data_IF_678104365608
#
_entry.id   IF_678104365608
#
_cell.length_a   1.000
_cell.length_b   1.000
_cell.length_c   1.000
_cell.angle_alpha   90.00
_cell.angle_beta   90.00
_cell.angle_gamma   90.00
#
_symmetry.space_group_name_H-M   'P 1'
#
loop_
_entity.id
_entity.type
_entity.pdbx_description
1 polymer ?
#
# COMPACT_ATOMS: atom_id res chain seq x y z
N UNK A 1 0.54 -26.34 -13.88
CA UNK A 1 1.80 -26.00 -13.09
C UNK A 1 1.04 -24.85 -12.15
N UNK A 2 1.41 -24.81 -10.40
CA UNK A 2 1.61 -24.26 -9.55
C UNK A 2 1.14 -22.61 -9.73
N UNK A 3 2.50 -22.39 -10.72
CA UNK A 3 2.28 -21.13 -11.04
C UNK A 3 1.52 -20.53 -12.48
N UNK A 4 1.11 -21.23 -12.73
CA UNK A 4 -0.03 -20.63 -13.82
C UNK A 4 -1.41 -19.68 -13.57
N UNK A 5 -2.05 -20.08 -12.55
CA UNK A 5 -2.45 -19.09 -11.56
C UNK A 5 -1.71 -17.23 -11.62
N UNK A 6 -0.38 -17.16 -11.87
CA UNK A 6 -0.18 -16.17 -12.01
C UNK A 6 -0.25 -15.19 -13.29
N UNK A 7 0.11 -16.37 -14.27
CA UNK A 7 0.09 -16.07 -15.73
C UNK A 7 -1.69 -15.28 -16.07
N UNK A 8 -2.49 -15.50 -15.29
CA UNK A 8 -3.83 -14.97 -15.66
C UNK A 8 -4.10 -13.65 -15.50
N UNK A 9 -3.21 -12.82 -14.48
CA UNK A 9 -3.02 -11.90 -13.98
C UNK A 9 -2.05 -10.93 -14.07
N UNK A 10 -1.34 -11.37 -15.40
CA UNK A 10 -0.01 -10.76 -15.67
C UNK A 10 0.19 -10.52 -17.21
N UNK A 11 0.27 -9.51 -17.64
CA UNK A 11 0.98 -8.95 -19.11
C UNK A 11 2.14 -9.62 -19.10
N UNK A 12 2.04 -10.72 -19.78
CA UNK A 12 3.46 -11.41 -20.03
C UNK A 12 4.68 -10.74 -20.81
N UNK A 13 3.84 -10.06 -22.22
CA UNK A 13 4.15 -8.89 -23.18
C UNK A 13 5.29 -7.88 -22.56
N UNK A 14 5.13 -7.67 -21.01
CA UNK A 14 5.37 -6.44 -20.71
C UNK A 14 6.67 -7.13 -19.46
N UNK A 15 7.11 -8.43 -19.94
CA UNK A 15 8.07 -9.04 -18.95
C UNK A 15 9.55 -8.62 -19.99
N UNK A 16 10.66 -8.74 -19.50
CA UNK A 16 11.55 -8.78 -17.80
C UNK A 16 10.51 -7.05 -17.20
N UNK A 17 10.54 -7.42 -16.27
CA UNK A 17 10.19 -5.93 -15.48
C UNK A 17 11.33 -5.00 -15.13
N UNK A 18 11.30 -3.88 -14.75
CA UNK A 18 12.25 -2.97 -14.31
C UNK A 18 12.70 -2.61 -13.30
N UNK A 19 12.34 -3.49 -12.69
CA UNK A 19 12.62 -3.68 -10.98
C UNK A 19 14.19 -3.84 -10.98
N UNK A 20 14.98 -3.82 -9.99
CA UNK A 20 16.74 -4.05 -9.73
C UNK A 20 16.73 -5.58 -9.39
N UNK A 21 17.31 -6.40 -9.75
CA UNK A 21 17.20 -7.87 -9.17
C UNK A 21 17.18 -8.05 -7.65
N UNK A 22 16.22 -8.52 -6.90
CA UNK A 22 16.33 -8.51 -5.63
C UNK A 22 15.18 -7.75 -4.95
N UNK A 23 14.92 -6.85 -5.73
CA UNK A 23 13.81 -5.57 -5.24
C UNK A 23 12.44 -6.46 -4.77
N UNK A 24 11.74 -6.41 -3.64
CA UNK A 24 10.83 -6.51 -3.09
C UNK A 24 9.42 -6.37 -3.99
N UNK A 25 9.38 -5.35 -4.61
CA UNK A 25 8.23 -4.74 -5.16
C UNK A 25 7.41 -6.13 -6.17
N UNK A 26 8.21 -6.91 -6.41
CA UNK A 26 7.80 -8.34 -7.30
C UNK A 26 6.96 -9.19 -6.39
N UNK A 27 7.97 -8.68 -4.75
CA UNK A 27 6.91 -10.17 -4.07
C UNK A 27 5.34 -9.14 -3.77
N UNK A 28 5.54 -7.97 -3.63
CA UNK A 28 4.10 -7.24 -3.26
C UNK A 28 3.28 -7.14 -4.57
N UNK A 29 3.59 -7.32 -5.62
CA UNK A 29 2.80 -7.75 -7.16
C UNK A 29 2.23 -9.19 -6.66
N UNK A 30 3.43 -10.07 -6.35
CA UNK A 30 2.77 -11.45 -6.05
C UNK A 30 1.82 -12.12 -5.48
N UNK A 31 1.94 -10.86 -3.91
CA UNK A 31 1.17 -11.01 -3.01
C UNK A 31 -0.19 -10.32 -3.26
N UNK A 32 -0.74 -9.19 -3.74
CA UNK A 32 -1.70 -8.89 -4.44
C UNK A 32 -2.46 -9.86 -5.39
N UNK A 33 -1.57 -10.48 -6.59
CA UNK A 33 -2.08 -11.53 -7.38
C UNK A 33 -2.51 -12.90 -6.47
N UNK A 34 -1.77 -13.29 -5.97
CA UNK A 34 -2.36 -14.62 -4.70
C UNK A 34 -3.69 -14.52 -4.29
N UNK A 35 -3.86 -12.93 -3.60
CA UNK A 35 -4.94 -12.50 -2.99
C UNK A 35 -6.05 -12.69 -3.64
N UNK A 36 -5.82 -11.89 -5.33
CA UNK A 36 -6.99 -11.89 -6.10
C UNK A 36 -7.46 -13.06 -6.85
N UNK A 37 -6.83 -14.18 -7.21
CA UNK A 37 -6.57 -15.66 -7.35
C UNK A 37 -7.47 -16.10 -6.42
N UNK A 38 -7.28 -16.00 -5.32
CA UNK A 38 -8.03 -16.73 -3.62
C UNK A 38 -9.24 -16.08 -3.73
N UNK A 39 -9.50 -15.50 -4.21
CA UNK A 39 -10.52 -14.63 -4.67
C UNK A 39 -11.33 -14.33 -5.67
N UNK A 40 -10.63 -15.38 -6.57
CA UNK A 40 -11.52 -15.57 -7.89
C UNK A 40 -11.89 -14.11 -8.46
N UNK A 41 -11.12 -13.16 -8.20
CA UNK A 41 -11.61 -11.79 -8.76
C UNK A 41 -11.74 -11.61 -10.46
N UNK A 42 -12.83 -10.89 -11.00
CA UNK A 42 -12.74 -10.75 -12.03
C UNK A 42 -12.17 -10.02 -12.22
N UNK A 43 -10.84 -10.00 -13.50
CA UNK A 43 -10.36 -8.57 -13.44
C UNK A 43 -10.45 -7.57 -14.20
N UNK A 44 -11.61 -8.06 -15.06
CA UNK A 44 -12.57 -6.71 -16.02
C UNK A 44 -13.41 -5.71 -14.91
N UNK A 45 -13.73 -6.34 -13.34
CA UNK A 45 -14.38 -5.77 -12.10
C UNK A 45 -13.34 -4.74 -11.48
N UNK A 46 -12.17 -5.00 -11.56
CA UNK A 46 -10.76 -4.13 -10.90
C UNK A 46 -10.20 -3.63 -11.54
N UNK A 47 -10.44 -2.59 -10.87
CA UNK A 47 -8.85 -1.31 -11.79
C UNK A 47 -8.15 -1.23 -10.43
N UNK A 48 -6.74 -1.30 -10.68
CA UNK A 48 -5.25 -1.22 -10.16
C UNK A 48 -5.03 0.49 -10.31
N UNK A 49 -4.90 1.34 -9.71
CA UNK A 49 -4.60 2.68 -9.73
C UNK A 49 -3.27 2.60 -9.39
N UNK A 50 -2.38 3.44 -10.11
CA UNK A 50 -0.99 4.01 -9.21
C UNK A 50 -0.40 5.50 -9.75
N UNK A 51 0.27 5.79 -9.35
CA UNK A 51 0.91 7.47 -8.99
C UNK A 51 2.37 7.54 -9.79
N UNK A 52 3.13 7.38 -9.29
CA UNK A 52 4.45 7.70 -10.16
C UNK A 52 5.85 7.20 -8.95
N UNK A 53 6.72 6.44 -9.33
CA UNK A 53 7.97 5.88 -8.69
C UNK A 53 8.03 4.21 -9.24
N UNK A 54 8.86 3.59 -8.23
CA UNK A 54 9.42 1.82 -8.86
C UNK A 54 7.90 1.51 -8.42
N UNK A 55 7.20 1.84 -7.43
CA UNK A 55 6.14 0.86 -7.13
C UNK A 55 5.03 1.06 -8.19
N UNK A 56 5.11 2.18 -8.45
CA UNK A 56 3.70 2.51 -9.73
C UNK A 56 3.76 1.80 -10.54
N UNK A 57 5.01 1.58 -11.36
CA UNK A 57 5.51 0.16 -12.34
C UNK A 57 4.51 -0.53 -12.76
N UNK A 58 4.08 -0.89 -11.10
CA UNK A 58 3.12 -2.82 -11.23
C UNK A 58 1.57 -2.69 -11.78
N UNK A 59 1.69 -1.26 -12.24
CA UNK A 59 0.28 -1.00 -13.01
C UNK A 59 0.62 -1.42 -14.51
N UNK A 60 1.63 -1.56 -14.87
CA UNK A 60 2.23 -2.36 -16.26
C UNK A 60 2.26 -3.55 -16.27
N UNK A 61 2.59 -4.33 -15.59
CA UNK A 61 2.93 -5.43 -15.55
C UNK A 61 1.08 -6.24 -14.86
N UNK A 62 0.10 -5.97 -14.23
CA UNK A 62 -0.49 -6.22 -14.08
C UNK A 62 -2.02 -6.21 -15.46
N UNK A 63 -2.45 -7.37 -14.96
CA UNK A 63 -3.78 -7.81 -16.42
C UNK A 63 -4.83 -7.80 -15.72
N UNK A 64 -5.17 -6.34 -15.71
CA UNK A 64 -6.50 -5.70 -15.40
C UNK A 64 -6.81 -4.12 -15.82
N UNK A 65 -7.84 -3.63 -15.22
CA UNK A 65 -7.99 -2.47 -15.66
C UNK A 65 -7.32 -1.45 -14.84
N UNK A 66 -5.76 -0.62 -15.85
CA UNK A 66 -5.54 -0.04 -14.78
C UNK A 66 -5.02 1.23 -15.43
N UNK A 67 -4.57 2.30 -14.28
CA UNK A 67 -4.55 3.93 -14.64
C UNK A 67 -2.90 3.77 -13.92
N UNK A 68 -2.10 4.62 -14.46
CA UNK A 68 -0.76 4.71 -14.59
C UNK A 68 -0.89 6.37 -14.07
N UNK A 69 -1.11 6.95 -13.28
CA UNK A 69 -1.30 8.26 -13.10
C UNK A 69 -0.60 9.24 -12.77
N UNK A 70 -0.53 10.47 -12.19
CA UNK A 70 -0.15 11.37 -11.86
C UNK A 70 0.63 11.29 -10.31
N UNK A 71 1.96 11.76 -9.98
CA UNK A 71 2.65 11.46 -8.90
C UNK A 71 1.67 12.13 -7.65
N UNK A 72 1.84 11.20 -6.65
CA UNK A 72 0.59 11.40 -5.35
C UNK A 72 -0.93 11.91 -5.93
N UNK A 73 -1.22 11.40 -7.34
CA UNK A 73 -2.71 11.35 -7.67
C UNK A 73 -3.75 10.36 -7.76
N UNK A 74 -2.94 9.13 -7.56
CA UNK A 74 -3.03 7.88 -7.62
C UNK A 74 -4.73 7.60 -7.23
N UNK A 75 -4.94 8.40 -5.60
CA UNK A 75 -5.63 8.11 -4.47
C UNK A 75 -7.32 8.66 -5.45
N UNK A 76 -6.78 10.46 -5.60
CA UNK A 76 -7.93 11.31 -6.43
C UNK A 76 -8.69 10.43 -7.19
N UNK A 77 -8.08 9.96 -8.45
CA UNK A 77 -8.21 9.06 -9.66
C UNK A 77 -8.89 7.56 -9.58
N UNK A 78 -8.59 7.41 -7.92
CA UNK A 78 -9.08 5.82 -7.44
C UNK A 78 -10.83 6.49 -7.03
N UNK A 79 -10.57 7.60 -6.33
CA UNK A 79 -11.90 8.20 -5.61
C UNK A 79 -12.92 8.19 -6.63
N UNK A 80 -12.58 9.10 -7.87
CA UNK A 80 -13.47 9.20 -8.76
C UNK A 80 -13.51 7.72 -9.62
N UNK A 81 -12.95 6.81 -9.63
CA UNK A 81 -13.03 5.10 -10.45
C UNK A 81 -14.20 4.25 -9.50
N UNK A 82 -14.39 4.79 -8.13
CA UNK A 82 -15.38 3.92 -7.38
C UNK A 82 -16.39 4.98 -7.24
N UNK A 83 -16.41 6.28 -7.70
CA UNK A 83 -17.54 6.74 -7.67
C UNK A 83 -18.37 6.62 -8.81
N UNK A 84 -17.75 6.64 -10.16
CA UNK A 84 -18.13 6.28 -11.84
C UNK A 84 -19.08 4.61 -11.43
N UNK A 85 -17.64 3.56 -10.85
CA UNK A 85 -18.33 2.11 -10.90
C UNK A 85 -18.12 2.01 -9.36
N UNK A 86 -19.17 1.82 -8.81
CA UNK A 86 -19.16 1.14 -7.32
C UNK A 86 -19.08 0.02 -7.14
N UNK A 87 -19.70 -0.47 -8.36
CA UNK A 87 -19.42 -2.25 -8.64
C UNK A 87 -18.21 -2.64 -8.91
N UNK A 88 -17.28 -1.94 -8.58
CA UNK A 88 -15.69 -2.29 -8.94
C UNK A 88 -14.70 -2.46 -7.53
N UNK A 89 -14.12 -3.17 -7.61
CA UNK A 89 -12.77 -3.83 -6.62
C UNK A 89 -12.04 -2.48 -7.03
N UNK A 90 -11.52 -1.43 -5.80
CA UNK A 90 -10.77 -0.17 -6.48
C UNK A 90 -9.64 -0.88 -5.99
N UNK A 91 -8.20 -0.84 -6.38
CA UNK A 91 -7.09 -1.08 -5.38
C UNK A 91 -6.12 0.30 -6.43
N UNK A 92 -5.72 0.97 -5.30
CA UNK A 92 -4.19 1.42 -5.33
C UNK A 92 -3.44 0.98 -4.91
N UNK A 93 -1.99 0.93 -5.61
CA UNK A 93 -0.37 0.91 -5.03
C UNK A 93 0.52 1.97 -5.43
N UNK A 94 1.04 1.97 -4.47
CA UNK A 94 1.96 3.22 -4.67
C UNK A 94 3.09 3.31 -3.79
N UNK A 95 4.62 4.36 -3.77
CA UNK A 95 5.55 4.22 -2.65
C UNK A 95 4.99 5.09 -1.54
N UNK A 96 5.77 4.88 -0.54
CA UNK A 96 5.84 5.74 0.64
C UNK A 96 5.87 7.15 0.44
N UNK A 97 6.82 7.69 -0.81
CA UNK A 97 6.68 9.40 -0.85
C UNK A 97 5.63 9.57 -1.71
N UNK A 98 5.11 8.95 -2.69
CA UNK A 98 3.87 8.95 -3.78
C UNK A 98 2.85 9.24 -2.92
N UNK A 99 2.76 7.98 -1.63
CA UNK A 99 0.81 8.49 -1.29
C UNK A 99 1.29 9.34 0.54
N UNK A 100 2.00 9.41 1.29
CA UNK A 100 2.10 10.11 2.02
C UNK A 100 3.16 11.19 2.08
N UNK A 101 3.97 11.70 0.92
CA UNK A 101 4.09 13.32 0.63
C UNK A 101 3.41 13.86 -0.13
N UNK A 102 3.54 13.60 -1.12
CA UNK A 102 2.57 14.83 -2.33
C UNK A 102 1.41 14.38 -2.30
N UNK A 103 1.45 13.06 -2.18
CA UNK A 103 -0.36 12.36 -1.76
C UNK A 103 -1.19 12.60 -0.54
N UNK A 104 0.14 13.15 0.27
CA UNK A 104 -0.38 12.90 1.84
C UNK A 104 -1.84 13.01 1.88
N UNK A 105 -2.03 14.49 1.76
CA UNK A 105 -3.60 15.53 1.92
C UNK A 105 -4.76 13.94 1.64
N UNK A 106 -4.64 13.61 0.40
CA UNK A 106 -5.55 12.92 -0.33
C UNK A 106 -5.37 11.63 0.24
N UNK A 107 -4.44 10.74 1.07
CA UNK A 107 -4.44 9.64 1.61
C UNK A 107 -5.23 10.02 2.90
N UNK A 108 -5.00 11.23 3.70
CA UNK A 108 -5.48 11.06 5.08
C UNK A 108 -7.64 11.76 4.84
N UNK A 109 -7.79 12.36 3.61
CA UNK A 109 -9.17 12.47 3.21
C UNK A 109 -9.85 11.08 2.81
N UNK A 110 -9.42 10.02 2.34
CA UNK A 110 -9.67 9.13 1.74
C UNK A 110 -9.90 7.81 3.17
N UNK A 111 -8.91 7.99 4.09
CA UNK A 111 -9.20 7.39 5.18
C UNK A 111 -10.36 8.19 5.94
N UNK A 112 -10.73 8.95 5.58
CA UNK A 112 -11.53 10.08 6.51
C UNK A 112 -13.27 9.49 5.80
N UNK A 113 -13.20 9.48 4.38
CA UNK A 113 -14.48 9.34 3.52
C UNK A 113 -15.09 7.96 4.12
N UNK A 114 -13.94 6.77 3.91
CA UNK A 114 -14.08 5.49 4.24
C UNK A 114 -14.90 4.93 2.82
N UNK A 115 -14.39 5.02 1.92
CA UNK A 115 -14.90 4.52 0.56
C UNK A 115 -14.29 3.23 0.57
N UNK A 116 -15.05 2.11 -0.25
CA UNK A 116 -14.62 0.86 -0.46
C UNK A 116 -13.34 1.28 -1.47
N UNK A 117 -12.31 1.30 -0.88
CA UNK A 117 -11.00 1.50 -1.52
C UNK A 117 -9.75 0.62 -0.85
N UNK A 118 -9.35 0.40 -1.53
CA UNK A 118 -8.14 -0.59 -0.65
C UNK A 118 -6.69 -0.22 -1.28
N UNK A 119 -5.66 0.69 -0.59
CA UNK A 119 -4.41 0.69 -0.71
C UNK A 119 -3.42 0.01 -0.49
N UNK A 120 -2.64 0.10 -1.24
CA UNK A 120 -1.68 -0.93 -1.42
C UNK A 120 0.00 -0.22 -0.82
N UNK A 121 0.38 0.37 0.08
CA UNK A 121 1.38 1.10 0.13
C UNK A 121 3.03 0.22 -0.03
N UNK A 122 3.73 0.28 -0.54
CA UNK A 122 5.17 0.03 -0.68
C UNK A 122 5.78 0.88 -0.18
N UNK A 123 6.52 0.38 1.10
CA UNK A 123 7.12 1.29 2.04
C UNK A 123 9.02 1.02 2.12
N UNK A 124 9.75 1.59 1.51
CA UNK A 124 10.83 0.81 1.01
C UNK A 124 12.13 2.69 1.89
N UNK A 125 11.06 3.24 2.11
CA UNK A 125 11.75 4.44 3.16
C UNK A 125 12.91 5.29 2.06
N UNK A 126 12.52 5.72 0.48
CA UNK A 126 13.30 6.15 0.16
C UNK A 126 12.88 6.29 -1.37
N UNK A 127 12.85 7.65 -2.19
CA UNK A 127 12.63 7.54 -3.15
C UNK A 127 13.35 6.72 -3.97
N UNK A 128 13.05 5.93 -4.69
CA UNK A 128 14.36 4.67 -5.16
C UNK A 128 14.22 5.45 -7.04
N UNK A 129 13.28 6.18 -7.15
CA UNK A 129 12.75 6.34 -8.64
C UNK A 129 14.34 7.53 -9.34
N UNK A 130 14.31 8.36 -8.36
CA UNK A 130 14.75 9.59 -8.73
C UNK A 130 15.92 9.58 -8.19
N UNK A 131 16.89 8.42 -7.84
CA UNK A 131 17.97 8.50 -7.38
C UNK A 131 18.56 8.79 -5.45
N UNK A 132 17.46 8.65 -4.93
CA UNK A 132 17.36 8.04 -3.60
C UNK A 132 17.25 9.08 -2.53
N UNK A 133 16.63 10.13 -2.91
CA UNK A 133 16.41 11.18 -1.77
C UNK A 133 15.56 10.58 -0.31
N UNK A 134 15.46 11.27 0.41
CA UNK A 134 14.76 10.72 1.64
C UNK A 134 13.30 11.27 1.55
N UNK A 135 12.31 10.41 2.27
CA UNK A 135 11.18 10.19 1.74
C UNK A 135 10.28 10.51 3.11
N UNK A 136 9.24 10.58 3.31
CA UNK A 136 8.53 11.01 4.96
C UNK A 136 8.53 9.16 5.65
N UNK A 137 8.74 8.50 5.22
CA UNK A 137 9.51 6.87 5.96
C UNK A 137 10.85 6.84 6.51
N UNK A 138 11.39 8.19 5.78
CA UNK A 138 12.80 7.45 5.81
C UNK A 138 13.31 7.62 7.45
N UNK A 139 14.15 6.99 8.60
CA UNK A 139 14.55 7.18 9.91
C UNK A 139 14.96 8.17 9.63
N UNK A 140 15.10 8.61 10.95
CA UNK A 140 15.60 9.94 11.97
C UNK A 140 17.29 8.96 11.30
N UNK A 141 18.36 10.02 11.27
CA UNK A 141 19.60 9.72 11.08
C UNK A 141 20.29 8.77 9.97
N UNK A 142 19.33 8.37 9.19
CA UNK A 142 19.34 7.59 8.07
C UNK A 142 19.75 8.25 6.93
N UNK A 143 20.72 7.65 6.09
CA UNK A 143 21.04 8.63 5.09
C UNK A 143 20.86 8.48 3.95
N UNK A 144 20.43 9.60 2.72
CA UNK A 144 19.96 9.68 1.66
C UNK A 144 21.03 10.62 0.60
N UNK A 145 20.51 10.32 -0.39
CA UNK A 145 20.97 10.93 -1.67
C UNK A 145 21.04 12.84 -1.70
N UNK A 146 19.44 13.05 -0.75
CA UNK A 146 20.03 14.61 -0.05
C UNK A 146 19.40 15.06 1.53
N UNK A 147 19.99 13.61 2.18
CA UNK A 147 20.28 13.88 3.13
C UNK A 147 21.64 13.03 3.59
N UNK A 148 22.81 13.67 3.20
CA UNK A 148 24.34 12.99 3.48
C UNK A 148 24.53 13.40 4.38
N UNK A 149 24.12 13.61 5.60
CA UNK A 149 24.73 13.67 7.30
C UNK A 149 23.48 13.19 7.71
N UNK A 150 22.75 12.46 7.91
CA UNK A 150 21.13 11.85 7.97
C UNK A 150 20.35 12.63 7.99
N UNK A 151 18.66 12.06 7.96
CA UNK A 151 17.73 12.68 8.19
C UNK A 151 16.91 13.00 8.81
N UNK A 152 16.69 14.28 9.21
CA UNK A 152 16.85 15.71 10.48
C UNK A 152 15.62 15.00 10.88
N UNK A 153 14.23 14.72 9.78
CA UNK A 153 13.14 14.44 10.27
C UNK A 153 12.70 13.66 11.07
N UNK A 154 11.43 13.53 12.15
CA UNK A 154 10.97 12.16 12.19
C UNK A 154 10.04 11.61 11.23
N UNK A 155 10.06 10.32 11.21
CA UNK A 155 9.33 9.87 10.10
C UNK A 155 7.85 9.43 10.96
N UNK A 156 6.53 9.67 9.56
CA UNK A 156 5.57 8.83 9.99
C UNK A 156 5.42 7.57 10.31
N UNK A 157 4.71 7.28 10.62
CA UNK A 157 3.96 6.04 11.23
C UNK A 157 2.52 5.84 10.26
N UNK A 158 3.06 5.03 8.79
CA UNK A 158 1.29 4.84 8.12
C UNK A 158 0.40 4.39 8.40
N UNK A 159 0.63 3.60 9.66
CA UNK A 159 -0.74 2.25 10.43
C UNK A 159 -1.09 3.56 11.14
N UNK A 160 -0.62 4.26 12.35
CA UNK A 160 -0.91 5.16 12.93
C UNK A 160 -1.77 6.43 12.15
N UNK A 161 -1.11 7.01 11.32
CA UNK A 161 -1.93 7.60 10.16
C UNK A 161 -2.95 7.13 9.84
N UNK A 162 -2.99 6.13 9.36
CA UNK A 162 -4.23 5.63 8.58
C UNK A 162 -5.51 5.50 9.89
N UNK A 163 -4.99 5.05 10.73
CA UNK A 163 -6.15 4.84 11.69
C UNK A 163 -6.77 6.11 12.54
N UNK A 164 -5.93 7.21 12.94
CA UNK A 164 -6.13 7.98 13.00
C UNK A 164 -6.67 9.15 12.20
N UNK A 165 -6.69 8.87 10.59
CA UNK A 165 -7.29 9.39 9.60
C UNK A 165 -8.29 8.99 9.27
N UNK A 166 -8.92 7.72 9.95
CA UNK A 166 -10.31 6.93 9.98
C UNK A 166 -10.73 6.05 9.28
N UNK A 167 -9.53 5.59 8.83
CA UNK A 167 -9.61 3.76 7.88
C UNK A 167 -9.79 2.99 8.81
N UNK A 168 -10.34 1.65 7.99
CA UNK A 168 -11.41 1.04 8.86
C UNK A 168 -10.43 -0.46 9.05
N UNK A 169 -9.91 -0.34 7.75
CA UNK A 169 -9.12 -1.41 7.86
C UNK A 169 -7.77 -1.33 7.82
N UNK A 170 -6.92 -1.67 8.81
CA UNK A 170 -5.23 -1.28 8.61
C UNK A 170 -4.38 -2.48 8.95
N UNK A 171 -3.58 -2.74 8.46
CA UNK A 171 -2.82 -4.07 8.11
C UNK A 171 -1.19 -3.32 8.17
N UNK A 172 0.27 -4.00 8.47
CA UNK A 172 1.63 -4.23 8.17
C UNK A 172 2.16 -4.99 7.93
N UNK A 173 3.08 -5.43 6.87
CA UNK A 173 4.02 -6.31 6.93
C UNK A 173 5.06 -6.38 5.62
N UNK A 174 5.80 -6.75 5.81
CA UNK A 174 7.38 -6.74 4.94
C UNK A 174 7.24 -8.16 3.99
N UNK A 175 8.32 -7.83 3.04
CA UNK A 175 8.52 -8.88 1.69
C UNK A 175 8.98 -9.92 2.54
N UNK A 176 9.55 -10.14 3.20
CA UNK A 176 9.66 -11.51 4.12
C UNK A 176 8.97 -11.95 4.03
N UNK A 177 7.47 -11.57 5.08
CA UNK A 177 6.86 -12.29 5.33
C UNK A 177 5.34 -12.67 4.10
N UNK A 178 5.84 -12.76 3.08
CA UNK A 178 4.86 -13.06 2.07
C UNK A 178 3.57 -13.63 1.98
N UNK A 179 3.25 -14.72 3.01
CA UNK A 179 2.02 -15.31 3.12
C UNK A 179 1.34 -14.58 4.02
N UNK A 180 1.72 -13.62 5.35
CA UNK A 180 1.03 -12.60 5.80
C UNK A 180 0.52 -11.33 4.71
N UNK A 181 1.44 -10.59 4.06
CA UNK A 181 1.04 -10.13 3.06
C UNK A 181 -0.10 -10.14 2.08
N UNK A 182 0.50 -11.59 1.76
CA UNK A 182 -1.00 -11.88 0.82
C UNK A 182 -2.63 -12.28 1.91
N UNK A 183 -2.11 -12.66 2.59
CA UNK A 183 -3.40 -12.85 3.02
C UNK A 183 -4.22 -10.99 3.88
N UNK A 184 -3.13 -10.45 4.25
CA UNK A 184 -3.72 -8.79 4.37
C UNK A 184 -4.13 -8.45 3.45
N UNK A 185 -3.61 -8.86 2.64
CA UNK A 185 -4.29 -8.07 1.21
C UNK A 185 -5.66 -8.65 0.64
N UNK A 186 -5.44 -10.19 0.81
CA UNK A 186 -7.26 -11.37 1.05
C UNK A 186 -7.89 -10.19 1.75
N UNK A 187 -7.73 -9.71 3.10
CA UNK A 187 -9.05 -9.67 3.45
C UNK A 187 -9.07 -8.06 3.52
N UNK A 188 -8.35 -7.17 2.96
CA UNK A 188 -8.39 -5.78 2.54
C UNK A 188 -9.29 -5.41 1.34
N UNK A 189 -9.23 -6.41 0.43
CA UNK A 189 -10.00 -6.69 -0.26
C UNK A 189 -11.84 -7.14 -0.38
N UNK A 190 -11.70 -7.89 0.77
CA UNK A 190 -13.30 -8.11 1.09
C UNK A 190 -13.84 -7.18 2.24
N UNK A 191 -13.17 -6.19 2.72
CA UNK A 191 -13.63 -5.19 4.16
C UNK A 191 -14.14 -4.42 3.03
N UNK A 192 -15.29 -3.99 4.00
CA UNK A 192 -16.27 -2.62 2.78
C UNK A 192 -15.87 -1.30 3.81
N UNK A 193 -15.13 -0.52 3.31
CA UNK A 193 -14.21 0.56 3.89
C UNK A 193 -13.07 1.09 3.23
N UNK A 194 -12.21 2.05 3.70
CA UNK A 194 -10.91 2.18 3.11
C UNK A 194 -10.23 1.21 3.93
N UNK A 195 -9.53 0.55 2.86
CA UNK A 195 -8.56 -0.51 3.32
C UNK A 195 -7.16 0.04 3.25
N UNK A 196 -6.08 -0.14 4.54
CA UNK A 196 -4.47 0.33 3.71
C UNK A 196 -4.00 -0.91 4.44
N UNK A 197 -3.05 -1.12 3.53
CA UNK A 197 -1.93 -2.44 3.78
C UNK A 197 -0.61 -1.86 3.46
N UNK A 198 -0.02 -1.60 4.58
CA UNK A 198 1.36 -1.53 4.53
C UNK A 198 2.59 -2.44 4.48
N UNK A 199 3.24 -2.65 2.92
CA UNK A 199 4.33 -3.52 3.14
C UNK A 199 5.82 -2.93 2.33
N UNK A 200 6.36 -3.09 4.07
CA UNK A 200 8.10 -2.78 4.26
C UNK A 200 8.32 -3.77 3.05
N UNK A 201 9.28 -2.94 2.07
CA UNK A 201 10.05 -3.60 0.99
C UNK A 201 11.46 -3.11 0.65
N UNK A 202 12.16 -4.12 0.06
CA UNK A 202 13.73 -3.25 0.17
C UNK A 202 14.17 -2.27 -1.03
N UNK A 203 14.91 -1.18 -0.67
CA UNK A 203 15.26 -0.84 -1.84
C UNK A 203 16.96 -1.04 -1.49
N UNK A 204 17.69 -2.75 -1.83
CA UNK A 204 19.18 -2.17 -1.89
C UNK A 204 20.15 -0.96 -2.10
N UNK A 205 19.25 -0.75 -3.51
CA UNK A 205 20.34 0.12 -4.46
C UNK A 205 20.53 1.52 -4.07
N UNK A 206 19.54 1.82 -3.23
CA UNK A 206 19.75 3.42 -2.41
C UNK A 206 19.91 3.23 -0.96
N UNK A 207 18.37 2.96 -0.63
CA UNK A 207 18.31 2.50 0.88
C UNK A 207 19.66 2.12 1.79
N UNK A 208 19.37 0.71 0.77
CA UNK A 208 20.36 -0.36 1.59
C UNK A 208 21.81 0.41 1.45
N UNK A 209 21.97 0.85 0.52
CA UNK A 209 23.51 0.95 -0.08
C UNK A 209 23.91 2.39 0.58
N UNK A 210 22.89 3.34 0.80
CA UNK A 210 23.33 4.78 1.50
C UNK A 210 23.44 3.93 3.33
N UNK A 211 22.46 2.66 3.86
CA UNK A 211 22.54 2.63 5.25
C UNK A 211 22.82 1.11 5.59
N UNK A 212 24.38 0.71 4.83
CA UNK A 212 25.07 -0.45 5.36
C UNK A 212 24.56 -1.66 4.87
N UNK A 213 23.53 -1.77 3.98
CA UNK A 213 22.74 -3.00 3.60
C UNK A 213 22.65 -3.16 2.11
N UNK A 214 24.06 -2.58 1.00
CA UNK A 214 23.58 -2.33 0.10
C UNK A 214 23.01 -3.75 -1.05
N UNK A 215 23.50 -5.38 -0.31
CA UNK A 215 22.94 -6.51 -0.88
C UNK A 215 21.10 -7.13 -0.59
N UNK A 216 20.39 -7.38 -1.56
CA UNK A 216 19.15 -7.59 -1.10
C UNK A 216 19.16 -8.47 -0.18
N UNK A 217 19.82 -9.54 0.34
CA UNK A 217 19.61 -10.58 1.11
C UNK A 217 20.10 -10.07 2.52
N UNK A 218 20.92 -8.93 3.00
CA UNK A 218 21.05 -8.12 4.07
C UNK A 218 19.23 -7.03 4.77
N UNK A 219 18.70 -7.11 3.33
CA UNK A 219 17.66 -5.90 4.11
C UNK A 219 16.50 -6.68 4.24
N UNK A 220 16.53 -8.34 3.48
CA UNK A 220 15.57 -9.41 3.87
C UNK A 220 16.11 -9.93 5.20
N UNK A 221 17.10 -10.27 5.94
CA UNK A 221 17.67 -10.50 6.87
C UNK A 221 17.06 -9.60 7.93
N UNK A 222 17.25 -7.75 7.31
CA UNK A 222 17.05 -7.16 8.54
C UNK A 222 15.29 -6.90 8.55
N UNK A 223 14.57 -7.52 7.47
CA UNK A 223 13.14 -7.75 8.14
C UNK A 223 13.04 -8.88 9.00
N UNK A 224 13.14 -9.93 8.60
CA UNK A 224 13.24 -11.36 9.38
C UNK A 224 14.00 -10.84 10.99
N UNK A 225 14.76 -10.30 11.16
CA UNK A 225 15.27 -10.08 12.38
C UNK A 225 14.75 -8.97 13.29
N UNK A 226 14.00 -7.82 12.79
CA UNK A 226 13.47 -6.62 13.52
C UNK A 226 11.64 -6.73 12.75
N UNK A 227 11.16 -7.93 12.49
CA UNK A 227 9.81 -7.29 13.04
C UNK A 227 9.54 -8.28 13.50
N UNK A 228 8.39 -8.04 14.68
CA UNK A 228 7.52 -8.65 15.73
C UNK A 228 6.11 -8.61 15.23
N UNK A 229 5.30 -9.73 15.92
CA UNK A 229 3.98 -9.94 15.78
C UNK A 229 2.79 -8.91 16.41
N UNK A 230 2.21 -7.85 16.05
CA UNK A 230 0.90 -7.29 17.20
C UNK A 230 0.88 -7.84 18.81
N UNK A 231 0.90 -9.27 18.08
CA UNK A 231 0.48 -9.95 19.69
C UNK A 231 1.52 -9.70 20.47
N UNK A 232 2.68 -10.32 19.88
CA UNK A 232 3.96 -10.29 21.07
C UNK A 232 3.65 -8.30 21.69
N UNK A 233 3.78 -8.16 20.46
CA UNK A 233 4.59 -5.85 20.22
C UNK A 233 3.36 -5.88 21.75
N UNK A 234 1.91 -6.60 21.98
CA UNK A 234 1.50 -5.81 23.49
C UNK A 234 1.92 -6.02 24.58
N UNK A 235 2.80 -6.78 24.78
CA UNK A 235 3.30 -7.35 26.33
C UNK A 235 5.12 -6.48 26.09
N UNK A 236 5.40 -6.06 25.51
CA UNK A 236 6.34 -4.94 25.47
C UNK A 236 6.53 -3.60 25.65
N UNK A 237 7.46 -3.38 26.23
CA UNK A 237 7.59 -2.18 26.41
C UNK A 237 8.19 -0.82 25.08
N UNK A 238 7.70 0.38 25.58
CA UNK A 238 7.98 1.14 24.33
C UNK A 238 9.13 1.04 24.00
N UNK A 239 9.99 1.11 24.89
CA UNK A 239 11.93 0.69 24.53
C UNK A 239 12.29 -0.55 23.89
N UNK A 240 11.61 -1.77 24.08
CA UNK A 240 11.65 -2.79 23.57
C UNK A 240 11.27 -2.66 22.25
N UNK A 241 10.69 -2.12 22.05
CA UNK A 241 9.40 -2.02 20.24
C UNK A 241 10.27 -0.93 20.04
N UNK A 242 11.38 -0.44 19.94
CA UNK A 242 12.37 0.72 19.23
C UNK A 242 13.11 -0.09 18.32
N UNK A 243 12.91 0.76 17.28
CA UNK A 243 13.54 -0.07 15.90
C UNK A 243 13.04 -1.61 15.45
N UNK A 244 11.73 -1.78 16.23
CA UNK A 244 10.92 -3.05 15.40
C UNK A 244 9.53 -2.80 14.48
N UNK A 245 9.55 -3.51 13.62
CA UNK A 245 8.28 -3.59 12.10
C UNK A 245 7.71 -3.93 13.30
N UNK A 246 6.15 -3.41 14.06
CA UNK A 246 5.36 -4.46 14.23
C UNK A 246 4.36 -4.66 13.21
N UNK A 247 4.35 -5.97 12.99
CA UNK A 247 3.44 -6.79 12.01
C UNK A 247 2.43 -7.31 12.17
N UNK A 248 1.25 -6.60 12.00
CA UNK A 248 -0.06 -7.51 11.94
C UNK A 248 -1.86 -6.62 11.53
N UNK A 249 -2.90 -7.27 11.84
CA UNK A 249 -3.87 -6.68 11.56
C UNK A 249 -4.74 -5.80 12.74
N UNK A 250 -3.95 -4.51 12.43
CA UNK A 250 -4.38 -3.70 13.52
C UNK A 250 -5.73 -2.51 13.84
N UNK A 251 -6.40 -2.85 12.62
CA UNK A 251 -7.54 -2.17 12.63
C UNK A 251 -8.70 -3.60 11.55
N UNK A 252 -9.57 -3.84 12.19
CA UNK A 252 -10.74 -4.37 11.17
C UNK A 252 -12.34 -4.39 11.81
N UNK A 253 -12.68 -2.98 11.77
CA UNK A 253 -13.79 -2.76 12.15
C UNK A 253 -14.97 -2.27 11.16
N UNK A 254 -16.23 -2.32 10.78
CA UNK A 254 -16.87 -2.07 9.96
C UNK A 254 -17.67 -0.60 10.63
N UNK A 255 -18.20 0.48 9.50
CA UNK A 255 -18.52 2.10 9.99
C UNK A 255 -18.91 2.22 8.53
N UNK A 256 -19.95 3.23 8.42
CA UNK A 256 -20.65 3.98 7.46
C UNK A 256 -19.42 4.47 6.40
N UNK A 257 -20.02 3.74 5.90
CA UNK A 257 -19.34 4.04 4.40
C UNK A 257 -19.55 4.76 3.33
N UNK A 258 -18.79 5.81 2.52
CA UNK A 258 -19.64 7.22 1.89
C UNK A 258 -20.07 6.51 0.73
N UNK A 259 -19.88 5.46 0.24
CA UNK A 259 -20.60 5.14 -1.31
C UNK A 259 -21.94 4.78 -1.05
N UNK A 260 -22.67 4.28 -0.15
CA UNK A 260 -23.70 3.55 0.05
C UNK A 260 -24.49 4.95 0.84
N UNK A 261 -23.99 5.93 1.40
CA UNK A 261 -24.65 7.18 1.81
C UNK A 261 -24.75 7.89 0.92
N UNK A 262 -24.11 8.06 -0.01
CA UNK A 262 -24.51 9.01 -1.28
C UNK A 262 -25.42 8.08 -2.03
N UNK A 263 -25.53 7.16 -2.35
CA UNK A 263 -26.67 6.10 -2.63
C UNK A 263 -27.95 6.58 -2.42
N UNK A 264 -27.77 6.63 -0.72
CA UNK A 264 -28.99 6.86 0.43
C UNK A 264 -29.89 7.80 -0.19
N UNK A 265 -28.36 8.98 -0.24
CA UNK A 265 -29.08 10.40 -0.35
C UNK A 265 -29.71 10.32 -2.14
N UNK A 266 -28.86 10.02 -2.81
CA UNK A 266 -29.11 10.40 -4.10
C UNK A 266 -31.28 9.52 -4.37
N UNK A 267 -31.27 7.90 -3.48
CA UNK A 267 -32.60 7.34 -3.84
C UNK A 267 -33.39 8.78 -2.63
N UNK A 268 -33.12 9.47 -1.81
CA UNK A 268 -33.67 10.52 -1.11
C UNK A 268 -34.31 11.53 -2.20
N UNK A 269 -33.24 12.19 -2.60
CA UNK A 269 -33.55 12.88 -3.91
C UNK A 269 -34.61 12.56 -5.08
N UNK A 270 -34.57 11.62 -5.87
CA UNK A 270 -35.49 10.85 -6.59
C UNK A 270 -37.03 10.49 -6.12
N UNK A 271 -36.85 10.25 -4.69
CA UNK A 271 -38.09 9.56 -4.49
C UNK A 271 -39.03 11.23 -4.26
N UNK A 272 -38.86 12.25 -4.53
CA UNK A 272 -39.48 13.51 -3.89
C UNK A 272 -39.41 13.38 -2.61
N UNK A 273 -38.48 14.71 -2.06
CA UNK A 273 -38.47 15.38 -1.17
C UNK A 273 -39.74 15.72 -0.41
N UNK A 274 -40.62 14.60 -0.28
CA UNK A 274 -42.00 15.27 0.77
C UNK A 274 -41.70 14.62 2.24
N UNK A 275 -40.47 15.45 2.64
CA UNK A 275 -41.37 15.25 4.16
C UNK A 275 -40.42 16.51 4.90
N UNK A 276 -41.50 17.58 5.28
CA UNK A 276 -41.00 18.41 5.93
C UNK A 276 -39.85 19.64 6.45
#
# INVERSE_FOLDING_TARGET
MPSAKYFNYLRTDRMSHVWCPGCGNGIIMKSFIEAANKLQLDKNKVAVVSGIGCSSRVTGYLDFNTMHTLHGRAIAFATGVKLARPDFDVVVMGGDGDMLAIGGNHFIHACRRNMDITVILFNNSIYGMTGGQYSPMTPSDSMASTAPYGNLENQFDPVELAITSGATYVARSTVYHFMQSAKYIENALKHKGMSVVEIATNCHTYFGRYNNMPKPYQMQEYFKNNSITLNKAKDMSEEELQDKIVIGEFVNKEKRDYISEYQKLQKRFSEGGDEE
#
